data_IF_632032241213
#
_entry.id   IF_632032241213
#
_cell.length_a   1.000
_cell.length_b   1.000
_cell.length_c   1.000
_cell.angle_alpha   90.00
_cell.angle_beta   90.00
_cell.angle_gamma   90.00
#
_symmetry.space_group_name_H-M   'P 1'
#
loop_
_entity.id
_entity.type
_entity.pdbx_description
1 polymer ?
#
# COMPACT_ATOMS: atom_id res chain seq x y z
N UNK A 1 21.29 -17.30 -15.36
CA UNK A 1 20.78 -16.12 -15.78
C UNK A 1 19.78 -15.12 -15.58
N UNK A 2 19.37 -14.98 -14.71
CA UNK A 2 18.49 -14.33 -14.03
C UNK A 2 17.79 -13.08 -14.53
N UNK A 3 17.72 -13.04 -15.79
CA UNK A 3 17.38 -11.58 -16.48
C UNK A 3 15.91 -11.17 -15.89
N UNK A 4 14.85 -12.41 -15.78
CA UNK A 4 13.27 -12.06 -15.52
C UNK A 4 13.41 -11.34 -14.18
N UNK A 5 14.42 -11.33 -13.32
CA UNK A 5 14.46 -10.60 -12.20
C UNK A 5 14.52 -8.79 -12.19
N UNK A 6 15.83 -8.82 -13.09
CA UNK A 6 16.11 -7.71 -13.27
C UNK A 6 15.19 -6.71 -14.62
N UNK A 7 14.27 -7.04 -15.06
CA UNK A 7 12.78 -6.53 -16.05
C UNK A 7 11.89 -6.29 -14.95
N UNK A 8 11.32 -6.94 -14.16
CA UNK A 8 10.28 -6.41 -13.36
C UNK A 8 10.22 -4.88 -13.29
N UNK A 9 8.40 -4.65 -13.50
CA UNK A 9 8.22 -3.15 -13.19
C UNK A 9 8.12 -3.43 -11.54
N UNK A 10 8.50 -2.01 -10.91
CA UNK A 10 7.62 -1.58 -9.66
C UNK A 10 6.24 -2.39 -9.95
N UNK A 11 5.76 -1.47 -11.15
CA UNK A 11 3.86 -0.97 -11.16
C UNK A 11 3.40 -2.58 -11.04
N UNK A 12 4.26 -3.78 -10.98
CA UNK A 12 3.32 -4.81 -10.75
C UNK A 12 2.83 -5.47 -9.41
N UNK A 13 2.89 -4.26 -8.01
CA UNK A 13 1.85 -4.16 -7.50
C UNK A 13 1.08 -3.85 -7.37
N UNK A 14 0.12 -3.13 -8.44
CA UNK A 14 -0.65 -2.74 -9.13
C UNK A 14 -1.55 -4.19 -8.95
N UNK A 15 -1.14 -5.21 -9.17
CA UNK A 15 -2.02 -6.10 -9.38
C UNK A 15 -2.56 -6.84 -7.51
N UNK A 16 -1.99 -6.34 -6.49
CA UNK A 16 -2.30 -6.48 -4.94
C UNK A 16 -3.36 -5.20 -5.11
N UNK A 17 -2.87 -4.44 -5.54
CA UNK A 17 -3.73 -3.12 -5.57
C UNK A 17 -5.10 -3.33 -5.76
N UNK A 18 -5.19 -3.78 -7.31
CA UNK A 18 -6.35 -4.19 -8.28
C UNK A 18 -6.99 -5.16 -7.25
N UNK A 19 -6.55 -6.50 -7.32
CA UNK A 19 -6.99 -7.57 -6.02
C UNK A 19 -8.00 -7.31 -4.78
N UNK A 20 -6.72 -6.12 -4.06
CA UNK A 20 -7.38 -5.90 -2.82
C UNK A 20 -8.30 -4.88 -2.95
N UNK A 21 -8.85 -4.33 -3.83
CA UNK A 21 -9.81 -2.84 -3.86
C UNK A 21 -10.98 -3.98 -4.43
N UNK A 22 -10.74 -5.08 -5.40
CA UNK A 22 -11.97 -6.02 -5.44
C UNK A 22 -12.78 -6.94 -4.30
N UNK A 23 -11.55 -7.50 -3.38
CA UNK A 23 -11.68 -8.07 -2.48
C UNK A 23 -12.72 -7.37 -1.36
N UNK A 24 -12.23 -5.97 -1.48
CA UNK A 24 -13.06 -4.98 -0.65
C UNK A 24 -14.61 -4.87 -0.91
N UNK A 25 -14.66 -4.53 -2.30
CA UNK A 25 -15.80 -4.33 -3.12
C UNK A 25 -16.86 -5.75 -2.66
N UNK A 26 -15.95 -6.93 -3.12
CA UNK A 26 -17.11 -7.60 -3.06
C UNK A 26 -17.71 -8.01 -1.51
N UNK A 27 -16.86 -7.62 -0.58
CA UNK A 27 -17.05 -7.37 1.06
C UNK A 27 -18.47 -6.74 1.37
N UNK A 28 -18.47 -5.69 0.96
CA UNK A 28 -19.19 -4.07 0.61
C UNK A 28 -20.68 -4.81 -0.20
N UNK A 29 -20.49 -5.60 -1.08
CA UNK A 29 -21.74 -6.09 -1.83
C UNK A 29 -21.85 -7.17 -1.38
N UNK A 30 -21.79 -8.13 -0.21
CA UNK A 30 -22.39 -8.94 0.57
C UNK A 30 -21.55 -10.62 0.14
N UNK A 31 -20.63 -10.85 -0.92
CA UNK A 31 -19.94 -11.89 -1.39
C UNK A 31 -18.79 -12.05 -0.58
N UNK A 32 -19.25 -12.14 0.76
CA UNK A 32 -17.96 -12.55 1.75
C UNK A 32 -17.10 -13.89 1.18
N UNK A 33 -17.50 -14.92 1.22
CA UNK A 33 -16.39 -16.23 0.30
C UNK A 33 -15.86 -15.81 -0.41
N UNK A 34 -16.10 -14.74 -1.43
CA UNK A 34 -15.04 -14.21 -3.00
C UNK A 34 -14.25 -13.32 -2.27
N UNK A 35 -14.50 -12.34 -1.35
CA UNK A 35 -13.65 -11.89 -0.96
C UNK A 35 -12.43 -11.95 0.12
N UNK A 36 -13.00 -13.12 1.17
CA UNK A 36 -11.67 -13.79 1.67
C UNK A 36 -10.77 -14.75 0.71
N UNK A 37 -11.75 -15.68 -0.27
CA UNK A 37 -10.73 -15.79 -1.15
C UNK A 37 -9.59 -15.11 -1.91
N UNK A 38 -9.80 -14.14 -2.20
CA UNK A 38 -9.81 -12.90 -3.04
C UNK A 38 -8.45 -12.38 -1.64
N UNK A 39 -8.87 -12.54 -0.72
CA UNK A 39 -7.96 -11.88 0.60
C UNK A 39 -6.85 -12.63 1.05
N UNK A 40 -6.92 -13.82 0.50
CA UNK A 40 -5.42 -14.99 0.93
C UNK A 40 -5.51 -14.93 -0.30
N UNK A 41 -5.43 -14.85 -1.28
CA UNK A 41 -4.57 -14.61 -2.81
C UNK A 41 -4.06 -13.41 -2.48
N UNK A 42 -4.18 -12.10 -2.52
CA UNK A 42 -3.87 -11.24 -2.48
C UNK A 42 -2.52 -10.80 -0.77
N UNK A 43 -2.27 -11.80 0.28
CA UNK A 43 -1.46 -11.91 1.14
C UNK A 43 -0.37 -12.49 0.02
N UNK A 44 -1.20 -13.79 -0.58
CA UNK A 44 0.25 -14.41 -1.06
C UNK A 44 1.26 -13.61 -2.67
N UNK A 45 0.41 -13.05 -2.75
CA UNK A 45 0.50 -12.06 -4.38
C UNK A 45 1.77 -11.04 -3.37
N UNK A 46 1.36 -10.32 -2.34
CA UNK A 46 1.92 -9.39 -1.47
C UNK A 46 3.07 -10.17 -1.55
N UNK A 47 3.04 -11.28 -0.43
CA UNK A 47 4.59 -11.32 -0.13
C UNK A 47 5.43 -12.02 -0.67
N UNK A 48 5.14 -12.37 -2.09
CA UNK A 48 5.82 -13.10 -2.80
C UNK A 48 6.57 -11.63 -4.01
N UNK A 49 5.79 -10.53 -4.14
CA UNK A 49 5.95 -9.54 -4.77
C UNK A 49 7.48 -8.42 -3.41
N UNK A 50 6.92 -8.75 -2.24
CA UNK A 50 8.29 -8.31 -1.28
C UNK A 50 9.35 -8.51 -1.24
N UNK A 51 9.17 -10.13 -1.47
CA UNK A 51 10.08 -11.05 -1.45
C UNK A 51 11.54 -10.48 -2.92
N UNK A 52 10.45 -10.66 -4.00
CA UNK A 52 11.22 -10.37 -5.01
C UNK A 52 12.05 -8.64 -4.93
N UNK A 53 11.03 -8.13 -4.25
CA UNK A 53 11.60 -6.42 -4.48
C UNK A 53 12.45 -6.31 -3.47
N UNK A 54 13.20 -7.29 -2.29
CA UNK A 54 13.66 -7.12 -1.22
C UNK A 54 15.03 -7.67 -1.96
N UNK A 55 15.13 -8.84 -2.76
CA UNK A 55 16.11 -9.50 -3.08
C UNK A 55 16.50 -8.55 -4.28
N UNK A 56 15.62 -7.49 -5.16
CA UNK A 56 16.01 -7.10 -5.90
C UNK A 56 17.26 -5.65 -5.17
N UNK A 57 16.71 -5.31 -4.34
CA UNK A 57 17.35 -4.30 -3.58
C UNK A 57 18.47 -4.77 -3.04
N UNK A 58 18.98 -5.72 -2.55
CA UNK A 58 19.60 -6.54 -1.69
C UNK A 58 20.71 -6.87 -3.12
N UNK A 59 20.88 -7.20 -4.15
CA UNK A 59 21.24 -7.86 -5.31
C UNK A 59 21.57 -7.01 -6.22
N UNK A 60 20.97 -5.97 -6.33
CA UNK A 60 20.85 -4.86 -7.73
C UNK A 60 20.75 -3.47 -6.86
N UNK A 61 20.81 -2.85 -6.00
CA UNK A 61 21.02 -1.57 -5.17
C UNK A 61 21.31 -0.51 -6.72
N UNK A 62 22.10 -0.77 -7.73
CA UNK A 62 22.68 0.60 -8.34
C UNK A 62 21.28 0.55 -9.22
N UNK A 63 20.91 -0.68 -9.61
CA UNK A 63 19.83 -0.71 -10.32
C UNK A 63 18.39 0.23 -9.90
N UNK A 64 18.32 -0.38 -8.68
CA UNK A 64 16.78 -0.09 -8.18
C UNK A 64 17.26 1.51 -7.56
N UNK A 65 18.16 1.93 -7.35
CA UNK A 65 18.34 3.73 -7.37
C UNK A 65 18.17 4.11 -8.74
N UNK A 66 18.73 3.72 -9.50
CA UNK A 66 18.51 3.90 -11.08
C UNK A 66 17.10 4.12 -11.23
N UNK A 67 16.12 3.03 -11.65
CA UNK A 67 15.16 2.98 -11.49
C UNK A 67 13.72 4.33 -10.61
N UNK A 68 14.30 4.49 -9.41
CA UNK A 68 13.91 5.62 -8.00
C UNK A 68 14.48 6.72 -9.45
N UNK A 69 15.29 6.76 -10.31
CA UNK A 69 15.71 8.43 -10.55
C UNK A 69 15.28 8.44 -12.05
N UNK A 70 14.47 7.21 -12.87
CA UNK A 70 13.30 7.42 -13.91
C UNK A 70 12.24 8.11 -13.59
N UNK A 71 12.30 8.89 -14.53
CA UNK A 71 10.66 9.76 -15.45
C UNK A 71 9.47 8.52 -14.85
N UNK A 72 9.77 7.66 -15.95
CA UNK A 72 8.93 6.55 -16.45
C UNK A 72 8.52 5.24 -15.00
N UNK A 73 9.73 5.25 -14.21
CA UNK A 73 9.18 4.21 -13.33
C UNK A 73 9.51 4.82 -12.06
N UNK A 74 9.51 5.92 -11.60
CA UNK A 74 9.56 5.96 -10.26
C UNK A 74 8.13 6.25 -9.69
N UNK A 75 7.24 6.50 -10.75
CA UNK A 75 5.76 6.63 -10.27
C UNK A 75 5.29 5.14 -9.81
N UNK A 76 5.84 4.32 -10.90
CA UNK A 76 5.58 2.56 -10.42
C UNK A 76 5.49 2.32 -8.78
N UNK A 77 6.67 3.10 -8.25
CA UNK A 77 6.66 2.47 -6.58
C UNK A 77 5.73 2.83 -5.90
N UNK A 78 4.97 3.96 -6.29
CA UNK A 78 3.90 4.40 -5.76
C UNK A 78 2.99 3.14 -5.80
N UNK A 79 2.94 2.43 -6.14
CA UNK A 79 1.91 1.39 -6.58
C UNK A 79 2.04 0.42 -4.79
N UNK A 80 3.44 0.56 -4.41
CA UNK A 80 3.67 -0.13 -3.23
C UNK A 80 3.36 0.37 -2.11
N UNK A 81 3.15 0.87 -2.06
CA UNK A 81 2.21 2.13 -0.94
C UNK A 81 0.85 1.90 -0.89
N UNK A 82 0.50 2.18 -2.34
CA UNK A 82 -1.14 1.89 -2.57
C UNK A 82 -1.32 0.54 -1.73
N UNK A 83 -0.80 -0.70 -2.26
CA UNK A 83 -1.02 -2.42 -2.43
C UNK A 83 -1.14 -2.22 -1.29
N UNK A 84 0.42 -1.62 -0.19
CA UNK A 84 0.03 -2.07 1.70
C UNK A 84 -0.89 -1.18 1.89
N UNK A 85 -1.11 -0.20 1.78
CA UNK A 85 -2.45 0.45 2.70
C UNK A 85 -4.28 -0.21 2.36
N UNK A 86 -4.23 -0.51 1.33
CA UNK A 86 -5.13 -1.56 1.02
C UNK A 86 -5.61 -2.83 1.39
N UNK A 87 -4.16 -3.17 1.47
CA UNK A 87 -3.67 -4.88 2.27
C UNK A 87 -4.28 -4.25 4.07
N UNK A 88 -3.27 -3.34 4.42
CA UNK A 88 -4.24 -2.86 6.17
C UNK A 88 -5.26 -2.71 6.00
N UNK A 89 -6.08 -1.90 5.04
CA UNK A 89 -8.03 -1.98 5.25
C UNK A 89 -8.64 -3.09 5.40
N UNK A 90 -8.07 -4.04 4.24
CA UNK A 90 -8.03 -5.59 4.11
C UNK A 90 -8.20 -6.39 5.72
N UNK A 91 -7.53 -6.50 6.34
CA UNK A 91 -7.23 -6.65 7.50
C UNK A 91 -7.61 -6.34 8.55
N UNK A 92 -8.51 -4.93 8.80
CA UNK A 92 -9.08 -4.29 9.27
C UNK A 92 -10.76 -4.75 9.28
N UNK A 93 -11.27 -4.60 7.72
CA UNK A 93 -11.97 -5.17 7.44
C UNK A 93 -12.47 -6.44 7.40
N UNK A 94 -11.77 -7.17 6.81
CA UNK A 94 -12.14 -8.97 6.68
C UNK A 94 -11.65 -9.81 8.03
N UNK A 95 -10.48 -9.26 8.84
CA UNK A 95 -10.77 -9.93 9.97
C UNK A 95 -10.55 -9.25 11.16
N UNK A 96 -11.15 -7.99 11.02
CA UNK A 96 -11.04 -7.54 12.16
C UNK A 96 -9.90 -6.97 12.71
N UNK A 97 -8.36 -7.42 12.72
CA UNK A 97 -7.35 -7.26 12.99
C UNK A 97 -6.76 -6.30 13.24
N UNK A 98 -7.41 -5.09 14.37
CA UNK A 98 -6.99 -3.90 13.97
C UNK A 98 -5.22 -3.57 14.48
N UNK A 99 -4.67 -4.69 15.14
CA UNK A 99 -3.58 -4.44 15.49
C UNK A 99 -2.29 -4.89 13.99
N UNK A 100 -1.94 -5.82 13.32
CA UNK A 100 -2.11 -5.93 11.88
C UNK A 100 -2.40 -4.87 10.96
N UNK A 101 -3.32 -4.62 11.12
CA UNK A 101 -4.12 -3.30 10.23
C UNK A 101 -3.28 -1.97 10.61
N UNK A 102 -2.76 -1.79 11.63
CA UNK A 102 -2.59 -0.46 12.22
C UNK A 102 -0.52 -0.16 11.98
N UNK A 103 -0.10 -2.26 11.72
CA UNK A 103 1.05 -2.03 11.62
C UNK A 103 1.72 -1.88 9.88
N UNK A 104 0.47 -2.37 9.08
CA UNK A 104 0.57 -2.29 8.06
C UNK A 104 0.24 -0.99 7.30
N UNK A 105 -0.51 0.37 8.01
CA UNK A 105 -0.98 1.42 7.81
C UNK A 105 0.61 2.00 8.28
N UNK A 106 1.08 1.82 9.25
CA UNK A 106 2.05 2.36 9.66
C UNK A 106 3.63 2.32 8.90
N UNK A 107 3.33 1.05 8.02
CA UNK A 107 4.35 0.64 6.81
C UNK A 107 4.37 1.67 5.77
N UNK A 108 2.92 2.06 5.55
CA UNK A 108 2.63 2.36 4.24
C UNK A 108 2.58 4.01 4.54
N UNK A 109 2.71 4.65 5.17
CA UNK A 109 2.92 5.81 5.77
C UNK A 109 4.50 6.61 5.69
N UNK A 110 5.10 5.23 6.17
CA UNK A 110 6.56 5.38 5.84
C UNK A 110 7.26 5.08 4.63
N UNK A 111 6.89 4.06 4.10
CA UNK A 111 6.98 3.63 2.78
C UNK A 111 6.53 5.18 1.82
N UNK A 112 5.33 5.67 2.14
CA UNK A 112 5.01 7.01 1.26
C UNK A 112 5.71 8.16 1.61
N UNK A 113 6.38 8.43 2.87
CA UNK A 113 7.06 9.00 2.99
C UNK A 113 8.46 9.63 2.45
N UNK A 114 8.99 7.98 2.48
CA UNK A 114 10.46 7.86 1.80
C UNK A 114 10.34 8.02 0.49
N UNK A 115 9.01 7.53 0.10
CA UNK A 115 9.51 7.39 -1.73
C UNK A 115 8.74 8.69 -2.30
N UNK A 116 7.96 9.46 -1.46
CA UNK A 116 7.78 10.53 -2.14
C UNK A 116 9.27 11.71 -2.19
N UNK A 117 9.61 11.70 -1.41
CA UNK A 117 10.96 12.61 -0.61
C UNK A 117 11.76 12.20 -1.64
N UNK A 118 12.28 11.27 -1.64
CA UNK A 118 13.43 10.66 -2.45
C UNK A 118 12.52 10.72 -4.40
N UNK A 119 11.76 10.47 -4.22
CA UNK A 119 11.41 10.30 -6.10
C UNK A 119 11.63 12.05 -6.04
N UNK A 120 10.67 12.97 -5.30
CA UNK A 120 10.73 14.48 -5.46
C UNK A 120 11.84 15.29 -5.63
N UNK A 121 12.87 14.62 -4.68
CA UNK A 121 14.45 14.97 -4.56
C UNK A 121 15.19 14.66 -5.78
N UNK A 122 14.74 13.39 -6.17
CA UNK A 122 15.62 13.16 -7.09
C UNK A 122 15.11 13.99 -8.33
N UNK A 123 14.31 14.11 -8.48
CA UNK A 123 13.47 14.98 -9.92
C UNK A 123 14.23 16.48 -9.53
N UNK A 124 14.26 17.01 -8.20
CA UNK A 124 14.49 18.31 -8.23
C UNK A 124 16.38 18.69 -8.67
N UNK A 125 16.78 17.48 -8.22
CA UNK A 125 18.16 17.79 -8.51
C UNK A 125 18.28 17.39 -9.75
N UNK A 126 18.25 16.71 -10.61
CA UNK A 126 18.20 16.06 -11.83
C UNK A 126 18.23 17.29 -12.75
N UNK A 127 19.68 17.74 -12.85
CA UNK A 127 20.01 18.45 -14.15
C UNK A 127 19.42 18.61 -15.83
N UNK A 128 19.55 17.10 -16.00
CA UNK A 128 18.81 17.11 -17.84
C UNK A 128 17.14 16.97 -17.20
N UNK A 129 16.44 17.43 -17.75
CA UNK A 129 14.84 18.07 -17.83
C UNK A 129 14.46 17.21 -19.07
N UNK A 130 13.91 15.68 -19.06
CA UNK A 130 13.14 15.52 -19.95
C UNK A 130 12.07 16.43 -20.62
N UNK A 131 11.55 16.60 -22.00
CA UNK A 131 10.79 17.64 -22.49
C UNK A 131 9.46 17.27 -21.69
N UNK A 132 8.37 18.05 -21.74
CA UNK A 132 7.28 17.93 -21.09
C UNK A 132 6.17 16.93 -21.49
N UNK A 133 6.00 16.99 -22.51
CA UNK A 133 5.33 15.96 -23.69
C UNK A 133 5.84 14.10 -23.13
N UNK A 134 7.01 14.19 -22.30
CA UNK A 134 7.45 12.42 -21.72
C UNK A 134 7.00 12.71 -20.15
N UNK A 135 7.26 13.78 -19.78
CA UNK A 135 7.24 13.65 -18.24
C UNK A 135 5.77 14.11 -17.52
N UNK A 136 4.61 13.71 -18.19
CA UNK A 136 3.19 13.81 -17.75
C UNK A 136 2.68 12.57 -18.28
N UNK A 137 2.79 11.16 -17.60
CA UNK A 137 2.34 9.85 -18.24
C UNK A 137 1.22 9.20 -17.00
N UNK A 138 0.57 8.96 -17.05
CA UNK A 138 -0.81 8.50 -16.45
C UNK A 138 -0.21 7.83 -15.21
N UNK A 139 1.17 7.49 -15.25
CA UNK A 139 1.58 6.69 -14.35
C UNK A 139 1.79 7.59 -13.26
N UNK A 140 2.29 9.23 -13.45
CA UNK A 140 2.23 9.84 -11.98
C UNK A 140 0.59 10.26 -11.31
N UNK A 141 -0.42 9.92 -11.72
CA UNK A 141 -1.38 9.56 -11.00
C UNK A 141 -1.32 8.72 -9.75
N UNK A 142 -0.65 7.64 -10.06
CA UNK A 142 0.22 6.89 -8.44
C UNK A 142 0.42 7.25 -7.19
N UNK A 143 1.02 8.62 -8.06
CA UNK A 143 1.39 9.75 -6.65
C UNK A 143 -0.09 9.87 -5.80
N UNK A 144 -0.76 10.27 -6.14
CA UNK A 144 -2.10 11.24 -5.94
C UNK A 144 -2.62 9.38 -5.37
N UNK A 145 -3.25 8.40 -6.15
CA UNK A 145 -3.61 7.10 -5.65
C UNK A 145 -2.83 6.67 -4.45
N UNK A 146 -1.36 6.50 -4.31
CA UNK A 146 -0.83 6.38 -3.21
C UNK A 146 -1.61 7.20 -1.55
N UNK A 147 -1.69 8.99 -2.23
CA UNK A 147 -1.96 9.56 -0.99
C UNK A 147 -3.17 9.76 -0.56
N UNK A 148 -4.45 9.30 -1.59
CA UNK A 148 -5.42 8.84 -1.40
C UNK A 148 -5.89 7.67 -0.08
N UNK A 149 -5.32 6.56 -0.63
CA UNK A 149 -5.24 5.42 -0.57
C UNK A 149 -4.84 5.23 1.20
N UNK A 150 -3.21 5.71 1.73
CA UNK A 150 -3.48 6.32 2.93
C UNK A 150 -4.72 6.89 3.52
N UNK A 151 -4.94 8.13 2.95
CA UNK A 151 -6.08 8.78 3.62
C UNK A 151 -7.34 8.12 3.74
N UNK A 152 -7.81 7.01 3.24
CA UNK A 152 -8.91 5.99 3.31
C UNK A 152 -8.93 5.00 4.41
N UNK A 153 -7.60 4.74 4.36
CA UNK A 153 -7.23 3.74 5.11
C UNK A 153 -6.57 4.30 6.74
N UNK A 154 -6.53 5.65 6.96
CA UNK A 154 -6.33 6.38 8.16
C UNK A 154 -7.59 6.77 8.75
N UNK A 155 -8.28 7.25 7.55
CA UNK A 155 -10.16 7.30 8.47
C UNK A 155 -10.39 6.25 8.53
N UNK A 156 -10.25 4.61 8.00
CA UNK A 156 -10.77 3.54 8.77
C UNK A 156 -9.81 2.86 9.80
N UNK A 157 -9.13 3.54 9.94
CA UNK A 157 -8.04 3.16 11.29
C UNK A 157 -8.55 3.98 12.21
N UNK A 158 -8.98 5.36 12.10
CA UNK A 158 -10.07 6.49 13.14
C UNK A 158 -11.30 5.68 13.81
N UNK A 159 -12.04 5.34 13.04
CA UNK A 159 -13.10 4.64 12.80
C UNK A 159 -12.90 3.47 13.65
N UNK A 160 -12.36 2.23 13.36
CA UNK A 160 -12.47 1.50 14.41
C UNK A 160 -11.66 1.33 15.63
N UNK A 161 -10.94 2.26 15.52
CA UNK A 161 -9.86 2.22 16.84
C UNK A 161 -11.15 3.70 18.13
N UNK A 162 -11.93 4.41 17.60
CA UNK A 162 -13.04 4.94 17.96
C UNK A 162 -14.27 4.12 18.36
N UNK A 163 -14.78 3.22 17.78
CA UNK A 163 -15.23 2.13 18.18
C UNK A 163 -15.18 1.48 19.38
N UNK A 164 -14.05 0.89 18.89
CA UNK A 164 -13.37 0.03 20.29
C UNK A 164 -13.12 1.21 21.89
N UNK A 165 -13.05 2.53 21.47
CA UNK A 165 -13.10 3.27 22.86
C UNK A 165 -14.06 2.94 23.73
N UNK A 166 -15.21 3.39 23.10
CA UNK A 166 -16.53 3.36 23.11
C UNK A 166 -17.04 2.42 23.71
N UNK A 167 -16.75 0.92 23.11
CA UNK A 167 -17.08 -0.59 23.71
C UNK A 167 -16.73 -0.75 25.28
N UNK A 168 -14.94 -0.37 25.35
CA UNK A 168 -14.24 -0.50 26.68
C UNK A 168 -15.43 0.56 27.39
N UNK A 169 -15.38 1.54 27.34
CA UNK A 169 -16.26 2.75 28.23
C UNK A 169 -17.78 1.78 28.54
N UNK A 170 -18.63 1.23 27.64
CA UNK A 170 -19.81 0.88 27.83
C UNK A 170 -19.65 -0.61 28.56
N UNK A 171 -18.67 -1.40 28.82
CA UNK A 171 -18.30 -2.54 29.63
C UNK A 171 -17.77 -1.98 31.13
N UNK A 172 -17.54 -1.01 30.94
CA UNK A 172 -17.07 -0.59 32.30
C UNK A 172 -17.95 0.53 32.90
N UNK A 173 -18.61 0.99 32.45
CA UNK A 173 -20.17 1.45 32.80
C UNK A 173 -20.88 0.48 33.23
N UNK A 174 -21.27 -1.04 32.76
CA UNK A 174 -21.87 -2.00 33.21
C UNK A 174 -21.19 -2.27 33.97
N UNK A 175 -19.94 -2.90 34.16
CA UNK A 175 -18.92 -3.31 35.88
C UNK A 175 -20.12 -2.82 36.72
N UNK A 176 -19.39 -1.11 36.74
CA UNK A 176 -19.52 -0.11 38.10
C UNK A 176 -21.08 0.10 38.25
N UNK A 177 -22.12 -0.57 37.05
CA UNK A 177 -23.76 -0.54 37.83
C UNK A 177 -24.39 -2.04 38.78
N UNK A 178 -23.20 -2.69 38.44
CA UNK A 178 -23.54 -4.57 39.30
C UNK A 178 -22.70 -4.28 41.15
N UNK A 179 -21.85 -3.15 41.44
CA UNK A 179 -21.58 -2.97 42.28
C UNK A 179 -22.76 -1.89 42.88
#
# INVERSE_FOLDING_TARGET
MPAGLAGMSPANFGMVMATGIVSLSAYVLGFVPVAQALFWLNIGLYGVLWALTVARAVLYPRVFFGDLQDHLRAPGFFTTVAATSILACQFMVLIHDTHFGLVLWAFAVVLWFVLTYSIFMALTVKRDKPALDRGINGGWLLAVVATQSIAVSSALLAAVSALHGIRRNAHACKSRQRL
#
